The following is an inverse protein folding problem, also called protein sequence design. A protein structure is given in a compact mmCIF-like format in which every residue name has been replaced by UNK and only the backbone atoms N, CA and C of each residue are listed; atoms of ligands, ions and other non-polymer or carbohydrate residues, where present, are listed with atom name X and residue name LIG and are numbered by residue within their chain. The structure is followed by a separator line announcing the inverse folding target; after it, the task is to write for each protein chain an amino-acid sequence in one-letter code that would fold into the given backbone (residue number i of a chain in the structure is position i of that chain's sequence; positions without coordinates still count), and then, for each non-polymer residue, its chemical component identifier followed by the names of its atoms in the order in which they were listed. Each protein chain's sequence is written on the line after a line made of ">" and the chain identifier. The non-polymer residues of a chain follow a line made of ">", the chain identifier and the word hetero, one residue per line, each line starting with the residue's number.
data_IF_806003985649
#
_entry.id   IF_806003985649
#
_cell.length_a   1.000
_cell.length_b   1.000
_cell.length_c   1.000
_cell.angle_alpha   90.00
_cell.angle_beta   90.00
_cell.angle_gamma   90.00
#
_symmetry.space_group_name_H-M   'P 1'
#
loop_
_entity.id
_entity.type
_entity.pdbx_description
1 polymer ?
#
# COMPACT_ATOMS: atom_id res chain seq x y z
N UNK A 1 -9.86 -11.06 1.77
CA UNK A 1 -9.81 -9.83 0.51
C UNK A 1 -9.19 -9.15 0.75
N UNK A 2 -7.69 -8.79 -0.47
CA UNK A 2 -7.75 -7.46 0.21
C UNK A 2 -7.89 -6.03 -0.39
N UNK A 3 -7.56 -4.90 0.33
CA UNK A 3 -7.67 -3.75 0.05
C UNK A 3 -7.00 -2.95 0.07
N UNK A 4 -6.89 -2.06 -1.61
CA UNK A 4 -5.97 -1.17 -2.00
C UNK A 4 -6.76 0.27 -1.12
N UNK A 5 -5.92 0.98 -0.80
CA UNK A 5 -5.95 1.97 -0.46
C UNK A 5 -5.13 3.32 -0.73
N UNK A 6 -5.39 4.54 -1.68
CA UNK A 6 -4.62 5.28 -1.71
C UNK A 6 -5.09 6.84 -0.88
N UNK A 7 -3.99 7.38 -0.55
CA UNK A 7 -3.90 8.96 0.24
C UNK A 7 -3.44 9.92 -0.72
N UNK A 8 -4.87 10.51 -0.83
CA UNK A 8 -4.63 12.05 -1.71
C UNK A 8 -5.18 13.08 -1.26
N UNK A 9 -4.30 14.10 -0.72
CA UNK A 9 -4.82 15.44 -0.20
C UNK A 9 -4.92 15.08 1.31
N UNK A 10 -4.49 13.86 1.93
CA UNK A 10 -4.56 13.48 3.58
C UNK A 10 -5.56 12.69 3.30
N UNK A 11 -6.64 12.72 2.37
CA UNK A 11 -7.44 11.46 2.70
C UNK A 11 -7.46 10.51 2.03
N UNK A 12 -7.69 9.26 2.83
CA UNK A 12 -7.43 8.30 2.36
C UNK A 12 -8.96 7.23 1.65
N UNK A 13 -8.88 6.88 0.55
CA UNK A 13 -9.94 6.47 -0.51
C UNK A 13 -9.95 4.99 -0.81
N UNK A 14 -10.95 4.01 -0.86
CA UNK A 14 -10.92 2.47 -1.24
C UNK A 14 -10.56 2.84 -2.70
N UNK A 15 -9.76 1.98 -3.09
CA UNK A 15 -9.34 2.03 -4.78
C UNK A 15 -10.07 0.52 -5.32
N UNK A 16 -10.20 -0.04 -4.60
CA UNK A 16 -10.38 -1.61 -5.16
C UNK A 16 -9.57 -2.72 -3.96
N UNK A 17 -10.74 -4.08 -4.46
CA UNK A 17 -10.74 -5.16 -3.43
C UNK A 17 -10.25 -6.10 -4.45
N UNK A 18 -9.07 -7.06 -3.90
CA UNK A 18 -8.44 -8.08 -4.62
C UNK A 18 -8.09 -9.50 -3.98
N UNK A 19 -7.88 -10.86 -4.62
CA UNK A 19 -7.72 -11.79 -4.22
C UNK A 19 -5.85 -11.50 -3.48
N UNK A 20 -5.83 -12.43 -2.54
CA UNK A 20 -4.02 -12.51 -2.08
C UNK A 20 -3.32 -12.59 -3.26
N UNK A 21 -3.41 -13.23 -4.65
CA UNK A 21 -2.24 -14.19 -5.23
C UNK A 21 -2.17 -12.37 -6.29
N UNK A 22 -2.91 -11.65 -6.43
CA UNK A 22 -2.66 -10.62 -7.06
C UNK A 22 -1.91 -9.03 -6.76
N UNK A 23 -1.39 -9.91 -5.20
CA UNK A 23 -0.69 -8.81 -4.48
C UNK A 23 0.20 -7.91 -4.94
N UNK A 24 1.23 -8.32 -5.66
CA UNK A 24 2.35 -7.85 -6.17
C UNK A 24 2.19 -7.04 -7.40
N UNK A 25 1.20 -7.59 -8.33
CA UNK A 25 0.78 -6.72 -9.69
C UNK A 25 0.42 -5.74 -9.10
N UNK A 26 -0.69 -5.40 -7.92
CA UNK A 26 -1.84 -4.34 -7.82
C UNK A 26 -0.52 -3.24 -7.02
N UNK A 27 0.04 -4.15 -6.10
CA UNK A 27 1.10 -2.76 -5.56
C UNK A 27 1.89 -1.93 -6.48
N UNK A 28 2.71 -2.66 -7.51
CA UNK A 28 3.19 -2.12 -8.78
C UNK A 28 2.60 -1.11 -9.06
N UNK A 29 1.26 -1.99 -9.96
CA UNK A 29 0.25 -0.80 -10.59
C UNK A 29 -0.06 0.75 -9.67
N UNK A 30 -0.31 0.00 -8.22
CA UNK A 30 -0.79 1.70 -8.10
C UNK A 30 0.71 2.63 -7.22
N UNK A 31 1.60 1.75 -7.19
CA UNK A 31 2.73 2.94 -7.18
C UNK A 31 3.52 3.59 -8.48
N UNK A 32 2.95 3.58 -9.74
CA UNK A 32 3.00 3.60 -11.06
C UNK A 32 2.12 4.62 -11.01
N UNK A 33 0.96 4.02 -10.69
CA UNK A 33 -0.13 5.35 -11.06
C UNK A 33 -0.09 6.85 -10.66
N UNK A 34 0.43 6.96 -8.89
CA UNK A 34 0.49 8.11 -8.08
C UNK A 34 1.67 8.37 -8.24
N UNK A 35 2.86 7.97 -8.88
CA UNK A 35 4.38 8.81 -8.79
C UNK A 35 4.04 9.63 -9.75
N UNK A 36 2.89 9.46 -10.84
CA UNK A 36 3.19 10.71 -11.60
C UNK A 36 1.83 12.07 -11.74
N UNK A 37 1.59 11.93 -10.64
CA UNK A 37 0.25 12.90 -9.81
C UNK A 37 0.82 13.09 -9.01
N UNK A 38 0.93 13.31 -7.60
CA UNK A 38 1.13 13.27 -6.52
C UNK A 38 2.80 12.98 -5.57
N UNK A 39 3.36 14.02 -5.35
CA UNK A 39 4.24 13.84 -4.54
C UNK A 39 4.85 13.39 -3.38
N UNK A 40 3.14 13.42 -2.76
CA UNK A 40 3.05 13.52 -1.06
C UNK A 40 1.96 12.01 -0.94
N UNK A 41 1.58 11.23 -2.45
CA UNK A 41 0.90 9.92 -2.23
C UNK A 41 1.20 9.32 -1.25
N UNK A 42 0.21 8.15 -0.39
CA UNK A 42 0.46 7.07 0.71
C UNK A 42 0.08 5.92 -0.35
N UNK A 43 0.29 4.79 -0.12
CA UNK A 43 -0.18 3.57 -0.38
C UNK A 43 -0.01 2.64 0.59
N UNK A 44 -1.69 2.37 0.86
CA UNK A 44 -1.62 1.15 2.04
C UNK A 44 -2.78 -0.09 1.59
N UNK A 45 -2.23 -1.70 1.70
CA UNK A 45 -2.51 -2.42 1.15
C UNK A 45 -3.36 -3.20 2.77
N UNK A 46 -4.79 -3.32 2.92
CA UNK A 46 -5.09 -3.88 4.48
C UNK A 46 -5.82 -5.06 3.68
N UNK A 47 -5.85 -6.10 5.11
CA UNK A 47 -6.63 -7.13 5.08
C UNK A 47 -8.08 -7.04 5.43
N UNK A 48 -9.01 -8.27 5.22
CA UNK A 48 -10.25 -8.01 5.46
C UNK A 48 -10.71 -7.28 6.40
N UNK A 49 -9.93 -7.44 7.48
CA UNK A 49 -10.37 -7.00 9.23
C UNK A 49 -9.99 -5.59 8.87
N UNK A 50 -8.87 -5.03 8.23
CA UNK A 50 -8.52 -3.36 7.73
C UNK A 50 -7.41 -3.61 8.52
N UNK A 51 -6.56 -4.51 8.78
CA UNK A 51 -5.15 -4.07 9.39
C UNK A 51 -4.27 -3.95 8.10
N UNK A 52 -2.79 -2.74 8.19
CA UNK A 52 -2.11 -2.82 7.11
C UNK A 52 -1.46 -3.87 7.25
N UNK A 53 -1.20 -4.37 5.93
CA UNK A 53 -0.47 -5.41 5.67
C UNK A 53 1.05 -4.85 4.93
N UNK A 54 1.01 -3.61 4.23
CA UNK A 54 2.23 -3.11 3.33
C UNK A 54 1.43 -1.50 3.65
N UNK A 55 2.37 -1.13 3.30
CA UNK A 55 2.68 1.16 3.18
C UNK A 55 3.68 1.13 2.59
N UNK A 56 2.90 2.40 1.36
CA UNK A 56 4.38 2.72 0.54
C UNK A 56 3.94 4.17 0.32
N UNK A 57 4.82 5.26 0.52
CA UNK A 57 4.89 6.54 0.38
C UNK A 57 5.94 7.43 -0.65
N UNK A 58 5.35 8.59 -1.24
CA UNK A 58 6.74 9.03 -2.18
C UNK A 58 6.87 10.31 -1.40
N UNK A 59 8.13 10.36 -1.78
CA UNK A 59 8.76 11.66 -1.04
C UNK A 59 9.33 11.50 -0.01
N UNK A 60 9.83 10.13 0.81
CA UNK A 60 11.18 9.99 1.25
C UNK A 60 11.67 9.36 0.31
N UNK A 61 13.19 9.94 0.01
CA UNK A 61 14.03 9.72 -1.37
C UNK A 61 14.41 8.15 -0.65
N UNK A 62 14.47 7.20 -1.73
CA UNK A 62 14.48 5.51 -2.16
C UNK A 62 13.37 4.52 -0.73
N UNK A 63 12.82 3.86 -1.83
CA UNK A 63 12.22 2.56 -0.82
C UNK A 63 13.07 1.89 0.66
N UNK A 64 11.67 2.02 1.92
CA UNK A 64 11.92 1.34 2.86
C UNK A 64 10.96 0.26 2.53
N UNK A 65 10.77 -1.12 2.07
CA UNK A 65 9.94 -1.44 2.62
C UNK A 65 9.78 -2.18 3.91
N UNK A 66 8.51 -1.69 4.55
CA UNK A 66 7.81 -2.24 5.89
C UNK A 66 8.02 -3.31 5.95
N UNK A 67 9.28 -4.10 5.85
CA UNK A 67 9.48 -5.30 7.30
C UNK A 67 8.23 -5.57 8.09
N UNK A 68 7.15 -5.94 7.37
CA UNK A 68 5.90 -6.88 7.80
C UNK A 68 6.09 -7.68 8.96
N UNK A 69 6.51 -7.34 10.61
CA UNK A 69 6.61 -7.79 11.79
C UNK A 69 6.82 -9.12 11.25
N UNK A 70 7.96 -10.23 10.68
CA UNK A 70 7.29 -11.33 11.54
C UNK A 70 7.52 -11.88 12.73
N UNK A 71 6.43 -11.92 13.56
CA UNK A 71 6.43 -11.98 14.99
C UNK A 71 7.47 -13.61 15.25
N UNK A 72 8.36 -13.72 15.20
CA UNK A 72 8.89 -14.81 15.69
C UNK A 72 9.61 -14.90 17.40
N UNK A 73 8.62 -15.11 18.12
CA UNK A 73 9.18 -15.68 19.61
C UNK A 73 10.34 -16.99 19.18
N UNK A 74 11.28 -17.01 19.63
CA UNK A 74 11.00 -17.17 21.47
C UNK A 74 10.90 -15.99 22.33
#
# INVERSE_FOLDING_TARGET
>A
MRKLQINEAGAWRMVLSYPEERDIEVRAYAVKMVLFGNPHAKIRVLDEWGHVLWYWESGAGWYKPALAARRGRP
#
